data_IF_486178483258
#
_entry.id   IF_486178483258
#
_cell.length_a   1.000
_cell.length_b   1.000
_cell.length_c   1.000
_cell.angle_alpha   90.00
_cell.angle_beta   90.00
_cell.angle_gamma   90.00
#
_symmetry.space_group_name_H-M   'P 1'
#
loop_
_entity.id
_entity.type
_entity.pdbx_description
1 polymer ?
#
# COMPACT_ATOMS: atom_id res chain seq x y z
N UNK A 1 1.10 -17.77 -14.17
CA UNK A 1 2.43 -17.84 -12.99
C UNK A 1 3.94 -17.50 -14.28
N UNK A 2 4.23 -16.26 -13.88
CA UNK A 2 5.54 -15.17 -14.42
C UNK A 2 6.31 -15.99 -12.95
N UNK A 3 7.15 -17.02 -13.43
CA UNK A 3 8.26 -16.66 -12.39
C UNK A 3 9.52 -15.83 -12.93
N UNK A 4 9.05 -14.35 -11.64
CA UNK A 4 10.10 -13.42 -12.11
C UNK A 4 11.17 -14.11 -11.59
N UNK A 5 12.57 -13.87 -12.20
CA UNK A 5 13.85 -13.91 -12.03
C UNK A 5 14.34 -12.76 -10.09
N UNK A 6 13.46 -13.46 -9.35
CA UNK A 6 13.29 -12.99 -8.15
C UNK A 6 14.24 -12.05 -7.54
N UNK A 7 15.58 -12.98 -8.23
CA UNK A 7 17.16 -12.31 -7.36
C UNK A 7 17.73 -10.97 -7.09
N UNK A 8 17.47 -10.28 -8.33
CA UNK A 8 17.62 -9.22 -8.47
C UNK A 8 16.96 -7.77 -8.26
N UNK A 9 15.75 -7.84 -8.40
CA UNK A 9 14.88 -7.04 -7.73
C UNK A 9 14.84 -7.15 -6.37
N UNK A 10 14.46 -8.44 -5.52
CA UNK A 10 14.74 -8.69 -4.64
C UNK A 10 15.72 -7.81 -3.63
N UNK A 11 16.99 -7.68 -3.89
CA UNK A 11 18.15 -7.27 -3.20
C UNK A 11 18.09 -5.79 -3.21
N UNK A 12 17.81 -5.11 -4.48
CA UNK A 12 17.66 -3.66 -4.49
C UNK A 12 16.77 -3.60 -3.56
N UNK A 13 15.50 -3.73 -4.05
CA UNK A 13 14.18 -3.85 -3.02
C UNK A 13 14.92 -4.00 -1.03
N UNK A 14 15.23 -4.50 -0.97
CA UNK A 14 15.48 -5.17 0.29
C UNK A 14 16.88 -3.85 1.25
N UNK A 15 17.65 -3.49 0.01
CA UNK A 15 18.74 -2.71 0.54
C UNK A 15 17.72 -1.38 0.52
N UNK A 16 16.65 -0.96 -0.18
CA UNK A 16 16.09 0.68 0.03
C UNK A 16 14.89 0.00 0.79
N UNK A 17 14.54 -0.88 1.42
CA UNK A 17 14.15 -0.85 2.96
C UNK A 17 15.37 -0.90 3.92
N UNK A 18 16.04 -1.54 3.51
CA UNK A 18 17.43 -1.30 4.68
C UNK A 18 17.56 -0.08 5.14
N UNK A 19 18.09 1.02 3.79
CA UNK A 19 18.07 1.98 3.95
C UNK A 19 17.29 3.11 4.93
N UNK A 20 15.93 2.82 4.07
CA UNK A 20 14.79 3.44 5.05
C UNK A 20 14.84 3.08 6.70
N UNK A 21 14.79 1.99 6.77
CA UNK A 21 14.85 1.61 8.28
C UNK A 21 16.07 1.95 9.09
N UNK A 22 17.49 2.08 8.35
CA UNK A 22 18.69 2.81 8.76
C UNK A 22 18.55 4.11 9.32
N UNK A 23 18.09 4.96 7.95
CA UNK A 23 17.66 6.23 8.59
C UNK A 23 16.58 6.68 9.52
N UNK A 24 15.85 6.01 10.35
CA UNK A 24 14.57 5.67 11.07
C UNK A 24 15.50 5.74 12.84
N UNK A 25 16.70 5.51 12.64
CA UNK A 25 17.44 5.37 13.70
C UNK A 25 16.95 3.86 14.70
N UNK A 26 16.21 3.43 14.05
CA UNK A 26 15.91 1.99 15.01
C UNK A 26 16.62 0.72 15.49
N UNK A 27 17.22 0.31 16.63
CA UNK A 27 17.80 -0.49 16.93
C UNK A 27 16.68 -1.91 16.99
N UNK A 28 16.42 -2.51 16.24
CA UNK A 28 15.78 -4.10 16.18
C UNK A 28 16.60 -4.91 16.72
N UNK A 29 15.60 -4.96 18.12
CA UNK A 29 15.57 -6.49 18.82
C UNK A 29 14.20 -7.33 18.23
N UNK A 30 13.38 -7.52 17.70
CA UNK A 30 12.13 -7.48 17.40
C UNK A 30 11.82 -7.35 15.69
N UNK A 31 11.55 -8.49 15.02
CA UNK A 31 11.36 -7.80 13.61
C UNK A 31 9.83 -6.72 13.37
N UNK A 32 10.15 -5.08 12.78
CA UNK A 32 9.45 -4.15 12.78
C UNK A 32 7.88 -4.74 11.93
N UNK A 33 7.45 -4.31 12.43
CA UNK A 33 5.98 -4.57 11.58
C UNK A 33 5.67 -3.38 10.48
N UNK A 34 5.87 -3.86 9.27
CA UNK A 34 5.17 -2.94 8.55
C UNK A 34 3.95 -2.63 7.63
N UNK A 35 3.46 -1.21 7.55
CA UNK A 35 2.20 -1.04 6.91
C UNK A 35 2.65 -0.72 5.58
N UNK A 36 2.21 -1.24 4.56
CA UNK A 36 2.06 -0.74 3.69
C UNK A 36 1.34 0.28 3.20
N UNK A 37 1.27 1.74 2.68
CA UNK A 37 0.10 2.84 2.76
C UNK A 37 -0.30 3.19 1.83
N UNK A 38 -0.96 2.99 0.90
CA UNK A 38 -1.38 3.05 -0.74
C UNK A 38 -2.54 3.94 -0.79
N UNK A 39 -2.17 5.16 -2.03
CA UNK A 39 -3.60 5.59 -2.91
C UNK A 39 -2.90 6.79 -3.49
N UNK A 40 -3.23 8.40 -3.59
CA UNK A 40 -3.21 9.37 -4.29
C UNK A 40 -1.77 9.75 -3.72
N UNK A 41 -0.99 10.15 -4.49
CA UNK A 41 -0.05 10.71 -4.55
C UNK A 41 0.15 12.36 -4.30
N UNK A 42 1.03 12.93 -3.56
CA UNK A 42 1.01 14.23 -3.09
C UNK A 42 2.45 15.41 -4.16
N UNK A 43 1.76 16.61 -3.86
CA UNK A 43 3.32 16.90 -4.56
C UNK A 43 3.10 18.01 -3.50
N UNK A 44 3.11 17.59 -2.24
CA UNK A 44 4.12 18.58 -1.22
C UNK A 44 3.15 17.72 0.77
N UNK A 45 4.68 17.82 1.36
CA UNK A 45 3.90 17.30 2.88
C UNK A 45 3.07 17.68 3.65
N UNK A 46 2.49 19.09 2.66
CA UNK A 46 1.32 19.94 3.39
C UNK A 46 -0.33 19.11 2.92
N UNK A 47 -0.03 18.89 1.48
CA UNK A 47 -1.18 17.61 0.68
C UNK A 47 -1.17 16.58 1.25
N UNK A 48 0.04 16.18 1.78
CA UNK A 48 -0.56 14.64 2.41
C UNK A 48 -0.90 14.76 3.68
N UNK A 49 -0.01 15.56 4.80
CA UNK A 49 -0.66 15.32 6.13
C UNK A 49 -1.94 16.07 6.17
N UNK A 50 -2.65 16.40 5.01
CA UNK A 50 -4.06 16.87 5.17
C UNK A 50 -5.03 15.68 4.13
N UNK A 51 -4.53 14.57 3.77
CA UNK A 51 -5.37 13.62 3.14
C UNK A 51 -5.76 12.56 3.81
N UNK A 52 -6.69 12.03 3.21
CA UNK A 52 -7.29 10.13 4.12
C UNK A 52 -5.76 9.42 4.57
N UNK A 53 -4.93 9.34 3.72
CA UNK A 53 -3.68 8.36 3.55
C UNK A 53 -2.82 9.08 5.07
N UNK A 54 -2.76 10.47 5.30
CA UNK A 54 -1.64 11.09 6.03
C UNK A 54 -2.36 11.50 7.31
N UNK A 55 -3.56 11.39 7.17
CA UNK A 55 -4.60 11.51 8.50
C UNK A 55 -4.05 10.16 9.18
N UNK A 56 -4.15 8.89 8.58
CA UNK A 56 -4.25 7.54 9.20
C UNK A 56 -2.58 7.10 9.46
N UNK A 57 -1.90 7.62 8.57
CA UNK A 57 -0.54 7.77 8.68
C UNK A 57 -0.20 8.37 10.45
N UNK A 58 -0.60 9.21 10.80
CA UNK A 58 -0.69 10.13 11.97
C UNK A 58 -1.28 9.29 12.90
N UNK A 59 -2.46 8.94 12.65
CA UNK A 59 -2.66 8.01 13.56
C UNK A 59 -2.32 6.51 14.44
N UNK A 60 -2.20 6.35 13.04
CA UNK A 60 -0.78 4.86 13.47
C UNK A 60 -0.04 4.98 14.09
N UNK A 61 1.20 5.66 13.76
CA UNK A 61 2.63 6.38 14.39
C UNK A 61 1.74 6.70 15.49
N UNK A 62 0.62 7.46 16.18
CA UNK A 62 0.66 7.41 17.39
C UNK A 62 -0.02 6.43 18.35
N UNK A 63 -0.78 5.08 17.66
CA UNK A 63 -0.90 3.85 18.69
C UNK A 63 -0.04 2.65 18.94
N UNK A 64 0.75 3.10 17.07
CA UNK A 64 1.59 1.76 16.93
C UNK A 64 3.34 2.79 16.96
N UNK A 65 3.78 2.72 17.89
CA UNK A 65 4.96 3.77 17.42
C UNK A 65 6.14 2.65 17.02
N UNK A 66 5.96 1.53 17.65
CA UNK A 66 7.20 0.10 16.48
C UNK A 66 7.04 -0.32 15.25
N UNK A 67 5.76 0.53 14.66
CA UNK A 67 5.13 0.18 13.51
C UNK A 67 5.92 0.62 12.25
N UNK A 68 6.39 0.52 11.00
CA UNK A 68 6.91 1.46 10.23
C UNK A 68 5.50 1.58 8.97
N UNK A 69 5.50 2.95 8.77
CA UNK A 69 5.13 3.07 7.52
C UNK A 69 5.54 3.02 6.44
N UNK A 70 5.05 2.39 5.17
CA UNK A 70 5.79 2.16 3.88
C UNK A 70 4.84 3.09 2.68
N UNK A 71 5.35 4.36 2.08
CA UNK A 71 5.09 4.79 0.85
C UNK A 71 5.85 4.41 0.09
N UNK A 72 5.28 3.61 -1.23
CA UNK A 72 6.01 3.65 -2.73
C UNK A 72 6.93 5.07 -3.48
N UNK A 73 6.50 5.57 -2.91
CA UNK A 73 6.23 7.05 -3.40
C UNK A 73 7.86 7.30 -3.04
N UNK A 74 8.25 7.42 -1.60
CA UNK A 74 9.03 8.04 -1.31
C UNK A 74 10.48 6.76 -1.33
N UNK A 75 10.16 5.28 -1.61
CA UNK A 75 10.96 4.48 -1.44
C UNK A 75 11.73 4.29 -2.73
N UNK A 76 10.04 4.71 -4.00
CA UNK A 76 10.76 4.80 -5.12
C UNK A 76 12.02 5.91 -5.77
N UNK A 77 11.61 7.27 -4.89
CA UNK A 77 12.71 8.39 -5.29
C UNK A 77 13.96 7.79 -5.05
N UNK A 78 14.17 6.87 -4.13
CA UNK A 78 15.77 6.53 -3.56
C UNK A 78 16.15 4.93 -4.08
N UNK A 79 15.39 4.18 -4.86
CA UNK A 79 15.52 3.57 -5.28
C UNK A 79 16.00 3.29 -7.00
N UNK A 80 15.42 4.14 -7.71
CA UNK A 80 15.49 4.62 -9.29
C UNK A 80 16.65 4.02 -9.86
N UNK A 81 16.53 2.83 -10.42
CA UNK A 81 17.11 2.95 -11.61
C UNK A 81 15.55 2.75 -12.50
N UNK A 82 15.89 3.42 -13.47
CA UNK A 82 15.10 2.84 -15.02
C UNK A 82 14.52 1.71 -15.52
N UNK A 83 15.34 0.58 -14.76
CA UNK A 83 14.58 -0.88 -14.84
C UNK A 83 14.08 -1.59 -14.22
N UNK A 84 13.30 -0.54 -13.33
CA UNK A 84 12.22 -1.39 -12.11
C UNK A 84 10.86 -1.13 -12.62
N UNK A 85 10.21 -1.98 -12.99
CA UNK A 85 8.64 -2.05 -13.31
C UNK A 85 8.13 -1.48 -11.72
N UNK A 86 7.62 -0.51 -11.82
CA UNK A 86 6.76 -0.28 -10.50
C UNK A 86 4.88 -1.08 -10.46
N UNK A 87 4.95 -1.95 -10.80
CA UNK A 87 4.03 -2.69 -10.34
C UNK A 87 4.61 -4.04 -9.76
N UNK A 88 5.86 -4.36 -10.38
CA UNK A 88 6.24 -5.39 -9.39
C UNK A 88 6.93 -4.99 -8.34
N UNK A 89 7.52 -3.69 -7.78
CA UNK A 89 8.28 -3.03 -6.57
C UNK A 89 6.83 -3.13 -5.97
N UNK A 90 5.70 -2.35 -6.52
CA UNK A 90 4.47 -2.11 -5.09
C UNK A 90 4.20 -4.00 -4.78
N UNK A 91 3.77 -5.21 -5.95
CA UNK A 91 4.05 -6.02 -5.38
C UNK A 91 5.04 -6.71 -3.99
N UNK A 92 6.55 -6.25 -4.31
CA UNK A 92 7.01 -6.55 -3.09
C UNK A 92 7.19 -6.04 -2.10
N UNK A 93 6.66 -5.21 -2.09
CA UNK A 93 5.81 -4.19 -0.74
C UNK A 93 4.99 -4.94 0.00
N UNK A 94 3.74 -4.77 -1.27
CA UNK A 94 2.40 -5.44 -0.48
C UNK A 94 2.98 -6.98 0.13
N UNK A 95 3.84 -8.21 -0.69
CA UNK A 95 4.28 -9.18 0.27
C UNK A 95 5.12 -9.61 1.36
N UNK A 96 6.15 -8.16 1.35
CA UNK A 96 6.94 -8.17 2.71
C UNK A 96 5.97 -7.47 3.99
N UNK A 97 4.98 -6.74 2.95
CA UNK A 97 4.05 -5.92 5.04
C UNK A 97 3.44 -6.68 5.45
N UNK A 98 3.25 -6.45 6.88
CA UNK A 98 2.02 -7.01 7.53
C UNK A 98 0.74 -6.71 7.52
N UNK A 99 0.42 -5.60 6.64
CA UNK A 99 -0.28 -4.95 6.35
C UNK A 99 -0.54 -4.03 5.30
N UNK A 100 -1.56 -3.72 4.47
CA UNK A 100 -1.81 -3.02 2.78
C UNK A 100 -3.30 -2.28 3.30
N UNK A 101 -2.70 -1.05 3.24
CA UNK A 101 -4.13 -0.37 3.45
C UNK A 101 -4.04 0.82 2.14
N UNK A 102 -5.07 0.44 1.58
CA UNK A 102 -5.29 0.86 0.05
C UNK A 102 -6.40 2.19 0.18
N UNK A 103 -6.35 2.91 0.08
CA UNK A 103 -6.91 4.00 -0.04
C UNK A 103 -7.55 4.68 -2.02
N UNK A 104 -8.89 4.33 -2.48
CA UNK A 104 -9.46 4.04 -3.77
C UNK A 104 -10.04 5.36 -4.02
N UNK A 105 -8.94 6.56 -4.20
CA UNK A 105 -9.43 7.81 -4.51
C UNK A 105 -8.63 8.70 -5.62
N UNK A 106 -7.98 7.54 -6.71
CA UNK A 106 -7.12 8.07 -7.55
C UNK A 106 -7.17 7.09 -8.89
N UNK A 107 -6.67 7.83 -9.95
CA UNK A 107 -6.63 6.65 -11.42
C UNK A 107 -5.33 5.66 -10.61
N UNK A 108 -4.55 5.55 -9.81
CA UNK A 108 -3.31 4.78 -9.75
C UNK A 108 -4.25 3.81 -8.78
N UNK A 109 -4.63 4.35 -7.87
CA UNK A 109 -4.84 3.55 -6.47
C UNK A 109 -6.36 2.58 -6.89
N UNK A 110 -7.34 2.61 -8.10
CA UNK A 110 -8.08 1.63 -8.95
C UNK A 110 -6.88 0.70 -9.37
N UNK A 111 -6.06 1.16 -10.33
CA UNK A 111 -4.88 0.30 -10.72
C UNK A 111 -3.89 -0.78 -9.47
N UNK A 112 -3.67 -0.17 -9.00
CA UNK A 112 -3.12 -0.62 -7.52
C UNK A 112 -4.82 -1.83 -7.08
N UNK A 113 -5.75 -1.46 -6.97
CA UNK A 113 -6.85 -2.30 -6.23
C UNK A 113 -7.01 -3.26 -7.51
N UNK A 114 -7.28 -3.12 -8.69
CA UNK A 114 -6.99 -4.25 -9.79
C UNK A 114 -5.79 -4.96 -9.41
N UNK A 115 -4.71 -4.83 -9.31
CA UNK A 115 -3.71 -5.49 -9.12
C UNK A 115 -3.72 -6.38 -8.04
N UNK A 116 -3.78 -5.99 -7.04
CA UNK A 116 -3.91 -6.84 -5.28
C UNK A 116 -5.22 -7.42 -5.59
N UNK A 117 -6.25 -7.12 -6.11
CA UNK A 117 -7.35 -8.16 -6.03
C UNK A 117 -7.56 -9.36 -6.84
N UNK A 118 -6.63 -9.51 -7.91
CA UNK A 118 -5.97 -10.59 -9.02
C UNK A 118 -4.73 -10.89 -8.52
N UNK A 119 -3.79 -10.57 -7.75
CA UNK A 119 -2.27 -11.06 -7.20
C UNK A 119 -2.87 -12.22 -6.41
N UNK A 120 -3.82 -13.61 -6.62
CA UNK A 120 -3.90 -14.52 -6.03
C UNK A 120 -4.20 -14.16 -4.81
N UNK A 121 -4.29 -15.30 -3.58
CA UNK A 121 -4.47 -14.98 -2.26
C UNK A 121 -3.49 -14.45 -1.06
N UNK A 122 -2.50 -14.15 -2.10
CA UNK A 122 -1.27 -13.71 -1.13
C UNK A 122 -1.52 -12.54 -0.35
N UNK A 123 -2.40 -11.59 -0.87
CA UNK A 123 -2.68 -10.33 -0.21
C UNK A 123 -4.10 -10.27 0.96
N UNK A 124 -5.15 -11.08 0.64
CA UNK A 124 -5.83 -11.29 1.21
C UNK A 124 -6.39 -11.07 2.35
N UNK A 125 -6.06 -11.59 3.69
CA UNK A 125 -5.60 -11.59 4.58
C UNK A 125 -5.39 -10.48 5.26
N UNK A 126 -4.54 -9.56 4.89
CA UNK A 126 -3.71 -8.36 4.95
C UNK A 126 -4.27 -6.79 4.21
N UNK A 127 -5.01 -6.96 3.07
CA UNK A 127 -5.43 -6.05 2.30
C UNK A 127 -6.79 -5.30 3.32
N UNK A 128 -6.53 -4.12 3.24
CA UNK A 128 -7.53 -3.46 3.63
C UNK A 128 -7.79 -2.20 2.76
N UNK A 129 -9.25 -2.37 2.46
CA UNK A 129 -9.48 -1.22 1.13
C UNK A 129 -10.28 -0.05 1.78
N UNK A 130 -9.52 0.80 1.88
CA UNK A 130 -10.83 2.32 2.28
C UNK A 130 -11.26 2.92 0.52
N UNK A 131 -12.80 2.40 0.91
CA UNK A 131 -13.70 3.23 -0.15
C UNK A 131 -14.22 4.65 0.32
N UNK A 132 -14.83 5.65 -0.62
CA UNK A 132 -15.31 6.58 -0.22
C UNK A 132 -16.96 6.27 0.27
N UNK A 133 -17.94 6.33 0.77
CA UNK A 133 -19.10 5.85 1.39
C UNK A 133 -20.26 6.04 0.08
N UNK A 134 -19.96 6.84 -0.84
CA UNK A 134 -20.31 7.00 -1.83
C UNK A 134 -20.67 6.22 -2.73
N UNK A 135 -19.62 5.44 -2.49
CA UNK A 135 -19.61 4.26 -3.58
C UNK A 135 -20.24 3.19 -2.74
N UNK A 136 -20.59 2.73 -1.60
CA UNK A 136 -21.19 1.71 -0.83
C UNK A 136 -22.96 1.52 -1.85
N UNK A 137 -23.00 0.21 -1.62
CA UNK A 137 -24.12 -0.27 -2.53
C UNK A 137 -24.07 0.05 -4.14
N UNK A 138 -22.70 0.40 -4.67
CA UNK A 138 -23.06 0.50 -6.07
C UNK A 138 -22.84 -0.96 -6.78
N UNK A 139 -23.48 -0.20 -7.98
CA UNK A 139 -23.69 -1.69 -9.15
C UNK A 139 -22.46 -1.40 -10.00
N UNK A 140 -21.01 -0.63 -10.21
CA UNK A 140 -20.30 -0.22 -10.58
C UNK A 140 -19.38 -1.28 -11.04
N UNK A 141 -18.76 -1.49 -12.37
CA UNK A 141 -17.72 -2.66 -12.45
C UNK A 141 -16.83 -2.77 -11.45
N UNK A 142 -16.42 -1.70 -10.74
CA UNK A 142 -14.98 -1.75 -9.24
C UNK A 142 -15.91 -2.50 -8.51
N UNK A 143 -16.86 -1.69 -7.87
CA UNK A 143 -17.55 -2.38 -7.01
C UNK A 143 -18.17 -3.96 -7.19
N UNK A 144 -18.29 -4.40 -7.83
CA UNK A 144 -18.93 -5.47 -8.44
C UNK A 144 -17.83 -6.65 -8.93
N UNK A 145 -16.51 -6.01 -8.98
CA UNK A 145 -15.30 -6.63 -9.67
C UNK A 145 -14.63 -6.80 -8.66
N UNK A 146 -13.29 -6.07 -8.85
CA UNK A 146 -12.18 -6.18 -8.24
C UNK A 146 -12.25 -6.12 -6.22
N UNK A 147 -13.74 -5.01 -5.82
CA UNK A 147 -14.00 -5.41 -4.67
C UNK A 147 -14.60 -6.22 -3.64
N UNK A 148 -15.20 -6.98 -4.89
CA UNK A 148 -16.24 -8.19 -4.40
C UNK A 148 -14.90 -9.15 -4.58
N UNK A 149 -14.28 -9.37 -5.53
CA UNK A 149 -13.55 -10.47 -5.29
C UNK A 149 -12.38 -10.65 -4.07
N UNK A 150 -11.95 -9.26 -4.10
CA UNK A 150 -10.52 -8.86 -2.91
C UNK A 150 -11.84 -9.14 -1.47
N UNK A 151 -13.12 -9.15 -1.19
CA UNK A 151 -13.77 -9.78 -0.25
C UNK A 151 -14.29 -10.89 -0.05
N UNK A 152 -14.19 -11.37 -1.14
CA UNK A 152 -14.43 -12.78 -0.94
C UNK A 152 -13.22 -13.77 -0.78
N UNK A 153 -12.31 -13.41 -1.32
CA UNK A 153 -10.83 -13.80 -1.24
C UNK A 153 -10.82 -13.10 0.28
N UNK A 154 -11.00 -12.56 1.16
CA UNK A 154 -10.71 -12.46 3.04
C UNK A 154 -10.41 -10.92 3.21
N UNK A 155 -10.41 -9.78 2.13
CA UNK A 155 -9.70 -8.80 2.55
C UNK A 155 -10.41 -7.73 3.42
N UNK A 156 -10.52 -6.73 3.70
CA UNK A 156 -11.57 -5.88 4.81
C UNK A 156 -11.75 -5.07 4.07
N UNK A 157 -13.48 -4.20 3.81
CA UNK A 157 -13.54 -3.19 2.81
C UNK A 157 -14.40 -2.19 4.05
N UNK A 158 -13.43 -1.24 3.97
CA UNK A 158 -13.88 -0.10 4.95
C UNK A 158 -14.58 1.03 4.16
N UNK A 159 -15.95 1.75 4.38
CA UNK A 159 -16.65 2.68 3.61
C UNK A 159 -16.56 3.94 4.74
N UNK A 160 -15.89 5.32 4.14
CA UNK A 160 -15.55 6.29 4.90
C UNK A 160 -15.64 7.28 4.24
N UNK A 161 -16.31 8.50 4.87
CA UNK A 161 -16.84 9.89 3.97
C UNK A 161 -14.71 10.31 4.27
N UNK A 162 -14.91 10.43 2.76
CA UNK A 162 -13.23 10.93 1.69
C UNK A 162 -13.55 12.30 1.56
N UNK A 163 -12.01 12.91 2.65
CA UNK A 163 -12.07 14.49 2.36
C UNK A 163 -12.10 14.99 0.56
N UNK A 164 -12.27 14.28 -0.05
CA UNK A 164 -12.35 14.52 -1.75
C UNK A 164 -13.86 13.68 -2.23
N UNK A 165 -14.67 13.53 -1.67
CA UNK A 165 -15.82 13.25 -2.53
C UNK A 165 -16.89 14.60 -2.59
#
# INVERSE_FOLDING_TARGET
MIYLNANIYSEKCIASIRRHLDKSGHKYITYPKFIFLCGKGFNSQEEYTLSNRGIVDGFIRRLLPDTHIVLSEQMWEDAFDDSIDLLIFEEFLAEVSDAIILFVESPGSFCELGAFAYADTLFSDKLIIVMDEKHRGSKSFIATGPVLKAREDGSKIVYAHTQNG
#
